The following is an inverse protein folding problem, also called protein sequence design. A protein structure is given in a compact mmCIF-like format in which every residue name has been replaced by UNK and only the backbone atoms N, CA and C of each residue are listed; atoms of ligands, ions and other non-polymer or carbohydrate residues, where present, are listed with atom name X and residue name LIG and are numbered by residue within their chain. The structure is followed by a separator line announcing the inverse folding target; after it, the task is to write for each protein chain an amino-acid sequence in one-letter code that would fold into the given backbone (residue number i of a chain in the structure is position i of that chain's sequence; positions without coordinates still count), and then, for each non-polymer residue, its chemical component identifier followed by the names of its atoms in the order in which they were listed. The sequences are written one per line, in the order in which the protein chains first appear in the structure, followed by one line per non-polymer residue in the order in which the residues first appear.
data_IF_879365545661
#
_entry.id   IF_879365545661
#
_cell.length_a   1.000
_cell.length_b   1.000
_cell.length_c   1.000
_cell.angle_alpha   90.00
_cell.angle_beta   90.00
_cell.angle_gamma   90.00
#
_symmetry.space_group_name_H-M   'P 1'
#
loop_
_entity.id
_entity.type
_entity.pdbx_description
1 polymer ?
#
# COMPACT_ATOMS: atom_id res chain seq x y z
N UNK A 1 -31.62 -11.31 -16.05
CA UNK A 1 -30.63 -10.84 -15.24
C UNK A 1 -31.62 -10.38 -14.07
N UNK A 2 -30.67 -10.68 -12.56
CA UNK A 2 -31.98 -11.02 -11.54
C UNK A 2 -31.19 -10.32 -9.71
N UNK A 3 -30.52 -8.82 -10.03
CA UNK A 3 -30.56 -7.93 -9.53
C UNK A 3 -29.57 -8.64 -8.36
N UNK A 4 -29.19 -9.57 -8.01
CA UNK A 4 -28.45 -10.13 -7.10
C UNK A 4 -26.96 -11.13 -7.44
N UNK A 5 -25.75 -11.02 -6.79
CA UNK A 5 -24.47 -11.87 -7.02
C UNK A 5 -24.64 -13.16 -7.41
N UNK A 6 -23.75 -13.50 -8.29
CA UNK A 6 -23.49 -14.85 -8.68
C UNK A 6 -22.64 -15.90 -8.23
N UNK A 7 -22.12 -15.09 -7.28
CA UNK A 7 -21.41 -15.97 -5.76
C UNK A 7 -21.50 -15.40 -4.94
N UNK A 8 -21.51 -15.89 -4.16
CA UNK A 8 -21.81 -15.68 -2.25
C UNK A 8 -20.81 -14.19 -2.38
N UNK A 9 -21.06 -13.82 -1.67
CA UNK A 9 -21.08 -12.32 -0.87
C UNK A 9 -19.86 -12.73 -0.11
N UNK A 10 -18.20 -12.27 -0.25
CA UNK A 10 -17.13 -12.63 0.92
C UNK A 10 -17.01 -12.27 2.70
N UNK A 11 -18.05 -10.88 2.35
CA UNK A 11 -18.45 -10.44 3.68
C UNK A 11 -19.76 -11.08 4.46
N UNK A 12 -20.20 -12.02 3.63
CA UNK A 12 -21.30 -12.57 3.76
C UNK A 12 -21.52 -12.77 5.75
N UNK A 13 -20.55 -13.30 6.07
CA UNK A 13 -20.08 -13.16 7.65
C UNK A 13 -20.59 -11.86 8.61
N UNK A 14 -20.32 -10.85 7.79
CA UNK A 14 -20.39 -9.59 8.39
C UNK A 14 -21.59 -8.96 8.65
N UNK A 15 -22.35 -9.68 7.45
CA UNK A 15 -23.72 -9.17 7.34
C UNK A 15 -24.67 -10.40 7.72
N UNK A 16 -24.75 -11.16 9.12
CA UNK A 16 -25.59 -12.86 9.17
C UNK A 16 -26.86 -12.07 9.10
N UNK A 17 -27.63 -10.74 9.30
CA UNK A 17 -28.55 -10.38 9.18
C UNK A 17 -29.53 -10.08 7.27
N UNK A 18 -28.53 -10.59 6.41
CA UNK A 18 -28.69 -10.22 5.17
C UNK A 18 -28.57 -11.33 4.30
N UNK A 19 -28.73 -12.18 3.24
CA UNK A 19 -28.38 -13.20 2.31
C UNK A 19 -27.10 -12.89 1.41
N UNK A 20 -26.42 -14.07 1.60
CA UNK A 20 -25.18 -13.47 1.54
C UNK A 20 -25.34 -13.52 -0.30
N UNK A 21 -26.07 -13.46 -1.00
CA UNK A 21 -26.01 -13.05 -2.49
C UNK A 21 -26.85 -11.53 -2.81
N UNK A 22 -27.00 -10.75 -1.33
CA UNK A 22 -28.00 -9.29 -1.06
C UNK A 22 -27.15 -8.09 -2.61
N UNK A 23 -27.59 -7.69 -3.42
CA UNK A 23 -27.02 -6.72 -4.00
C UNK A 23 -27.83 -5.30 -3.06
N UNK A 24 -26.72 -4.28 -2.91
CA UNK A 24 -27.09 -3.04 -2.18
C UNK A 24 -28.00 -2.90 -1.05
N UNK A 25 -28.06 -4.08 -0.17
CA UNK A 25 -28.71 -3.89 0.54
C UNK A 25 -30.39 -4.30 -0.39
N UNK A 26 -30.73 -4.74 -0.96
CA UNK A 26 -32.28 -4.43 -1.92
C UNK A 26 -32.44 -2.94 -2.19
N UNK A 27 -31.87 -2.23 -1.68
CA UNK A 27 -31.93 -0.66 -2.25
C UNK A 27 -30.92 -0.30 -3.42
N UNK A 28 -31.25 -0.22 -4.51
CA UNK A 28 -30.14 -0.30 -5.30
C UNK A 28 -30.02 1.42 -5.73
N UNK A 29 -31.16 1.80 -5.44
CA UNK A 29 -31.71 3.55 -5.67
C UNK A 29 -30.96 4.16 -4.78
N UNK A 30 -30.20 3.76 -3.56
CA UNK A 30 -29.64 4.66 -2.71
C UNK A 30 -28.37 3.99 -2.48
N UNK A 31 -28.03 2.86 -3.04
CA UNK A 31 -26.87 2.07 -2.37
C UNK A 31 -26.54 1.48 -3.72
N UNK A 32 -24.79 2.13 -4.24
CA UNK A 32 -24.34 1.31 -5.22
C UNK A 32 -23.02 0.35 -4.56
N UNK A 33 -23.27 -1.26 -4.56
CA UNK A 33 -22.47 -2.23 -4.21
C UNK A 33 -21.23 -2.21 -5.04
N UNK A 34 -20.36 -1.54 -5.00
CA UNK A 34 -19.02 -2.27 -5.93
C UNK A 34 -18.25 -3.43 -5.49
N UNK A 35 -19.02 -4.31 -6.00
CA UNK A 35 -18.37 -5.83 -6.24
C UNK A 35 -18.12 -5.88 -4.03
N UNK A 36 -18.60 -5.87 -3.67
CA UNK A 36 -18.01 -5.92 -2.18
C UNK A 36 -16.20 -5.39 -2.17
N UNK A 37 -15.99 -4.15 -2.71
CA UNK A 37 -14.83 -3.72 -3.21
C UNK A 37 -14.55 -2.91 -2.26
N UNK A 38 -13.33 -2.75 -1.02
CA UNK A 38 -13.17 -1.97 -0.48
C UNK A 38 -12.26 -0.31 -0.83
N UNK A 39 -12.57 -0.29 -1.74
CA UNK A 39 -12.08 0.83 -2.47
C UNK A 39 -13.39 1.68 -3.07
N UNK A 40 -13.68 2.86 -2.19
CA UNK A 40 -14.56 3.53 -2.75
C UNK A 40 -13.89 4.65 -3.20
N UNK A 41 -14.75 4.89 -4.76
CA UNK A 41 -14.25 5.81 -5.68
C UNK A 41 -15.54 6.45 -6.13
N UNK A 42 -16.75 6.71 -5.21
CA UNK A 42 -18.09 7.21 -5.67
C UNK A 42 -17.65 8.66 -5.79
N UNK A 43 -16.99 9.81 -5.21
CA UNK A 43 -16.90 11.12 -4.73
C UNK A 43 -16.13 11.49 -6.30
N UNK A 44 -15.38 10.33 -7.01
CA UNK A 44 -15.22 10.94 -8.66
C UNK A 44 -15.82 11.60 -9.79
N UNK A 45 -15.61 12.44 -10.32
CA UNK A 45 -16.10 12.39 -11.51
C UNK A 45 -16.11 11.62 -12.31
N UNK A 46 -16.27 11.17 -13.61
CA UNK A 46 -16.27 10.09 -14.60
C UNK A 46 -15.00 10.40 -15.40
N UNK A 47 -14.26 11.02 -15.67
CA UNK A 47 -12.93 11.93 -16.16
C UNK A 47 -11.90 11.49 -15.10
N UNK A 48 -12.38 11.41 -13.66
CA UNK A 48 -11.43 11.32 -12.63
C UNK A 48 -11.54 10.05 -12.36
N UNK A 49 -12.34 9.16 -12.17
CA UNK A 49 -12.52 7.57 -12.20
C UNK A 49 -11.56 6.95 -13.13
N UNK A 50 -11.80 7.72 -14.88
CA UNK A 50 -11.19 6.97 -15.63
C UNK A 50 -9.51 7.52 -15.64
N UNK A 51 -9.44 8.73 -15.05
CA UNK A 51 -8.12 8.78 -15.07
C UNK A 51 -7.27 7.58 -14.32
N UNK A 52 -7.98 7.94 -12.59
CA UNK A 52 -7.52 6.89 -11.89
C UNK A 52 -7.38 5.13 -12.24
N UNK A 53 -9.04 4.66 -12.90
CA UNK A 53 -8.23 3.05 -13.29
C UNK A 53 -7.25 2.95 -14.36
N UNK A 54 -6.85 4.39 -14.89
CA UNK A 54 -6.33 3.94 -16.11
C UNK A 54 -4.79 3.76 -15.21
N UNK A 55 -4.20 4.43 -14.89
CA UNK A 55 -2.65 4.42 -13.63
C UNK A 55 -2.98 3.22 -12.60
N UNK A 56 -3.87 2.61 -12.28
CA UNK A 56 -4.22 1.71 -11.92
C UNK A 56 -3.44 0.76 -12.69
N UNK A 57 -4.35 0.46 -13.61
CA UNK A 57 -4.11 -0.83 -14.78
C UNK A 57 -2.70 -0.56 -15.14
N UNK A 58 -1.86 0.65 -15.53
CA UNK A 58 -0.83 0.78 -16.09
C UNK A 58 0.29 0.27 -14.35
N UNK A 59 -0.12 0.41 -13.65
CA UNK A 59 1.03 0.39 -11.91
C UNK A 59 0.44 -1.44 -12.29
N UNK A 60 -0.53 -1.90 -12.35
CA UNK A 60 -1.01 -3.76 -11.67
C UNK A 60 -0.32 -4.60 -13.16
N UNK A 61 -0.17 -3.83 -14.41
CA UNK A 61 0.35 -4.26 -15.08
C UNK A 61 2.26 -4.78 -15.08
N UNK A 62 2.56 -3.55 -14.63
CA UNK A 62 3.81 -3.15 -15.01
C UNK A 62 4.73 -3.72 -13.52
N UNK A 63 4.05 -3.48 -12.25
CA UNK A 63 4.32 -3.91 -11.00
C UNK A 63 3.74 -5.25 -10.49
N UNK A 64 4.38 -6.70 -9.98
CA UNK A 64 3.49 -7.49 -9.54
C UNK A 64 3.20 -7.19 -7.85
N UNK A 65 4.31 -6.46 -7.30
CA UNK A 65 4.49 -5.77 -6.12
C UNK A 65 3.18 -5.02 -5.82
N UNK A 66 3.10 -3.78 -6.96
CA UNK A 66 2.04 -3.12 -7.05
C UNK A 66 0.17 -3.74 -6.82
N UNK A 67 0.31 -4.57 -7.56
CA UNK A 67 -0.70 -5.37 -7.87
C UNK A 67 -0.95 -6.07 -6.71
N UNK A 68 -0.38 -6.92 -6.05
CA UNK A 68 -0.11 -7.57 -4.83
C UNK A 68 -0.79 -6.73 -3.51
N UNK A 69 -0.23 -5.47 -3.50
CA UNK A 69 -0.64 -4.45 -2.38
C UNK A 69 -2.02 -4.21 -2.83
N UNK A 70 -2.21 -3.53 -4.25
CA UNK A 70 -3.68 -2.72 -4.42
C UNK A 70 -4.72 -3.76 -4.30
N UNK A 71 -4.54 -5.26 -4.76
CA UNK A 71 -5.32 -6.65 -4.48
C UNK A 71 -5.96 -6.37 -2.86
N UNK A 72 -4.06 -6.39 -2.36
CA UNK A 72 -5.07 -6.71 -0.69
C UNK A 72 -5.88 -5.48 -0.14
N UNK A 73 -5.53 -4.27 -0.62
CA UNK A 73 -6.63 -3.32 -0.36
C UNK A 73 -8.07 -3.62 -0.72
N UNK A 74 -8.25 -4.10 -2.36
CA UNK A 74 -9.44 -4.11 -2.30
C UNK A 74 -10.51 -5.28 -2.22
N UNK A 75 -9.88 -6.17 -1.12
CA UNK A 75 -9.85 -7.01 -0.09
C UNK A 75 -10.08 -6.72 1.34
N UNK A 76 -9.57 -5.86 1.75
CA UNK A 76 -9.45 -5.25 3.28
C UNK A 76 -10.78 -5.19 3.70
N UNK A 77 -10.82 -5.83 4.99
CA UNK A 77 -12.61 -5.32 5.69
C UNK A 77 -12.69 -4.04 6.37
N UNK A 78 -11.66 -2.97 5.90
CA UNK A 78 -11.73 -1.43 5.92
C UNK A 78 -11.85 -0.70 4.80
N UNK A 79 -13.04 0.52 4.36
CA UNK A 79 -12.62 1.27 3.42
C UNK A 79 -11.89 2.38 3.11
N UNK A 80 -11.45 2.53 2.17
CA UNK A 80 -10.26 3.42 1.53
C UNK A 80 -11.13 4.06 0.61
N UNK A 81 -11.29 5.32 0.76
CA UNK A 81 -12.24 6.08 -0.24
C UNK A 81 -10.71 7.03 -1.29
N UNK A 82 -10.87 7.11 -2.22
CA UNK A 82 -10.35 7.66 -3.01
C UNK A 82 -10.46 9.18 -3.63
N UNK A 83 -10.08 9.94 -4.17
CA UNK A 83 -10.63 11.55 -4.18
C UNK A 83 -9.74 12.26 -4.79
N UNK A 84 -10.29 13.29 -5.89
CA UNK A 84 -9.24 14.56 -6.53
C UNK A 84 -10.13 15.41 -5.70
N UNK A 85 -9.36 16.35 -4.73
CA UNK A 85 -9.00 17.46 -3.90
C UNK A 85 -8.25 18.31 -3.87
N UNK A 86 -7.98 19.26 -2.98
CA UNK A 86 -7.34 20.03 -1.93
C UNK A 86 -6.52 19.23 -1.05
N UNK A 87 -5.22 19.25 -1.17
CA UNK A 87 -4.33 18.06 -0.16
C UNK A 87 -3.63 19.49 0.78
N UNK A 88 -3.01 18.67 1.76
CA UNK A 88 -1.84 19.39 2.72
C UNK A 88 -1.06 20.57 1.93
N UNK A 89 -0.83 21.65 2.67
CA UNK A 89 0.88 22.64 2.34
C UNK A 89 1.82 22.49 3.20
N UNK A 90 2.85 22.04 2.46
CA UNK A 90 4.06 22.02 3.32
C UNK A 90 4.48 23.25 3.85
N UNK A 91 5.91 23.07 4.86
CA UNK A 91 6.32 24.40 5.46
C UNK A 91 7.14 25.45 4.64
N UNK A 92 7.10 24.71 2.93
CA UNK A 92 7.92 25.71 2.28
C UNK A 92 6.98 26.04 1.27
N UNK A 93 5.16 26.47 1.56
CA UNK A 93 4.60 26.71 0.88
C UNK A 93 4.14 25.57 -0.48
N UNK A 94 4.42 24.87 -0.62
CA UNK A 94 4.11 23.67 -2.12
C UNK A 94 2.76 22.71 -1.70
N UNK A 95 2.03 22.60 -2.28
CA UNK A 95 1.04 21.84 -2.28
C UNK A 95 1.17 20.62 -2.72
N UNK A 96 1.02 19.25 -1.47
CA UNK A 96 1.73 18.10 -2.04
C UNK A 96 1.00 17.05 -2.73
N UNK A 97 0.91 16.60 -3.53
CA UNK A 97 0.63 15.96 -4.77
C UNK A 97 -0.40 14.59 -4.69
N UNK A 98 -0.50 14.03 -3.10
CA UNK A 98 -1.33 13.39 -2.74
C UNK A 98 -1.00 13.49 -1.23
N UNK A 99 -2.15 12.80 -0.69
CA UNK A 99 -2.19 13.08 0.61
C UNK A 99 -2.98 11.30 1.29
N UNK A 100 -2.52 10.53 1.79
CA UNK A 100 -3.62 9.95 2.84
C UNK A 100 -3.35 10.38 4.14
N UNK A 101 -5.20 10.19 4.76
CA UNK A 101 -5.66 10.36 5.96
C UNK A 101 -6.14 9.37 6.55
N UNK A 102 -6.09 8.89 7.69
CA UNK A 102 -6.82 7.44 8.33
C UNK A 102 -7.88 7.99 8.73
N UNK A 103 -9.11 6.89 8.59
CA UNK A 103 -10.67 7.18 9.62
C UNK A 103 -10.19 6.52 10.71
N UNK A 104 -11.28 6.76 11.74
CA UNK A 104 -11.31 6.76 12.95
C UNK A 104 -12.02 4.93 12.97
N UNK A 105 -12.82 4.23 11.74
CA UNK A 105 -13.40 2.90 11.54
C UNK A 105 -11.95 2.27 10.98
N UNK A 106 -10.72 2.52 11.05
CA UNK A 106 -9.57 1.83 10.77
C UNK A 106 -8.94 1.80 8.94
N UNK A 107 -10.29 2.30 8.58
CA UNK A 107 -9.78 2.69 6.88
C UNK A 107 -8.92 3.87 6.70
N UNK A 108 -9.37 4.38 5.38
CA UNK A 108 -8.91 6.00 5.35
C UNK A 108 -9.32 6.55 4.12
N UNK A 109 -8.82 7.86 3.81
CA UNK A 109 -8.89 8.54 2.16
C UNK A 109 -7.91 8.63 1.54
N UNK A 110 -7.39 8.65 0.51
CA UNK A 110 -6.60 8.79 -0.17
C UNK A 110 -6.52 10.21 -0.76
N UNK A 111 -6.34 11.37 -0.93
CA UNK A 111 -6.60 12.82 -1.77
C UNK A 111 -5.25 13.50 -2.53
N UNK A 112 -5.66 12.87 -4.40
CA UNK A 112 -4.66 13.30 -5.02
C UNK A 112 -5.22 14.75 -5.50
N UNK A 113 -3.97 15.83 -5.74
CA UNK A 113 -4.44 17.12 -6.26
C UNK A 113 -5.05 17.58 -7.15
N UNK A 114 -4.51 16.36 -8.38
CA UNK A 114 -4.97 16.35 -9.46
C UNK A 114 -4.79 15.16 -10.47
N UNK A 115 -5.90 14.78 -11.68
CA UNK A 115 -5.62 13.48 -12.58
C UNK A 115 -3.72 13.38 -12.73
N UNK A 116 -3.24 15.26 -12.99
CA UNK A 116 -2.26 14.65 -13.71
C UNK A 116 -1.36 14.49 -12.60
N UNK A 117 -1.31 13.14 -11.38
CA UNK A 117 -0.31 13.07 -10.73
C UNK A 117 1.10 12.15 -11.22
N UNK A 118 1.84 12.73 -10.52
CA UNK A 118 3.05 11.83 -10.36
C UNK A 118 2.93 10.47 -9.79
N UNK A 119 3.30 9.67 -10.76
CA UNK A 119 3.34 8.50 -10.40
C UNK A 119 3.94 7.48 -8.66
N UNK A 120 5.02 8.49 -8.57
CA UNK A 120 5.48 8.39 -7.28
C UNK A 120 4.28 8.52 -6.20
N UNK A 121 3.73 9.66 -6.04
CA UNK A 121 3.34 10.20 -4.96
C UNK A 121 1.99 9.37 -5.01
N UNK A 122 1.26 9.08 -6.76
CA UNK A 122 0.15 8.08 -6.65
C UNK A 122 0.26 6.93 -5.67
N UNK A 123 1.46 6.14 -6.25
CA UNK A 123 1.68 5.16 -5.57
C UNK A 123 2.23 4.96 -3.95
N UNK A 124 2.83 6.53 -3.33
CA UNK A 124 3.42 6.22 -2.02
C UNK A 124 2.03 6.30 -1.31
N UNK A 125 0.74 7.14 -1.84
CA UNK A 125 -0.18 7.33 -0.82
C UNK A 125 -1.39 5.85 -0.75
N UNK A 126 -1.31 5.06 -1.92
CA UNK A 126 -1.74 4.47 -1.60
C UNK A 126 -0.87 2.98 -0.97
N UNK A 127 0.27 3.30 -0.67
CA UNK A 127 1.22 2.07 0.32
C UNK A 127 0.71 2.72 1.67
N UNK A 128 1.07 3.44 1.90
CA UNK A 128 0.63 4.48 2.95
C UNK A 128 -0.96 3.64 3.46
N UNK A 129 -1.76 3.89 2.72
CA UNK A 129 -3.65 3.14 2.86
C UNK A 129 -2.58 1.67 3.40
N UNK A 130 -2.28 0.86 2.56
CA UNK A 130 -2.08 -0.03 2.64
C UNK A 130 -0.61 -0.49 4.27
N UNK A 131 0.04 0.37 4.54
CA UNK A 131 0.35 0.66 5.95
C UNK A 131 -0.24 0.49 7.01
N UNK A 132 -1.67 1.30 6.73
CA UNK A 132 -2.62 2.20 7.74
C UNK A 132 -3.57 0.68 7.61
N UNK A 133 -3.90 -0.55 6.65
CA UNK A 133 -4.49 -1.65 6.82
C UNK A 133 -3.77 -2.39 7.80
N UNK A 134 -2.41 -2.70 7.91
CA UNK A 134 -1.71 -3.17 8.73
C UNK A 134 -0.89 -2.66 9.76
N UNK A 135 -1.59 -2.06 10.12
CA UNK A 135 -1.12 -0.94 11.50
C UNK A 135 -1.08 -2.01 12.66
N UNK A 136 -1.72 -3.23 12.95
CA UNK A 136 -1.33 -3.83 13.74
C UNK A 136 -0.23 -4.34 14.26
N UNK A 137 0.30 -4.74 12.91
CA UNK A 137 1.85 -5.40 13.29
C UNK A 137 2.90 -4.03 13.46
N UNK A 138 2.56 -2.52 13.94
CA UNK A 138 3.78 -1.77 14.48
C UNK A 138 3.51 -1.51 15.80
N UNK A 139 2.54 -2.06 16.48
CA UNK A 139 2.48 -2.09 17.89
C UNK A 139 3.18 -1.50 18.69
N UNK A 140 4.02 -2.64 18.62
CA UNK A 140 5.26 -2.88 19.69
C UNK A 140 6.46 -2.79 18.71
N UNK A 141 6.72 -1.06 18.64
CA UNK A 141 8.11 -0.88 18.63
C UNK A 141 7.69 0.85 18.10
N UNK A 142 8.93 0.98 17.29
CA UNK A 142 8.67 2.45 16.21
C UNK A 142 9.21 2.12 15.02
N UNK A 143 8.51 2.41 13.77
CA UNK A 143 9.24 2.39 12.60
C UNK A 143 8.70 3.54 11.75
N UNK A 144 9.58 4.09 10.84
CA UNK A 144 10.27 5.24 10.08
C UNK A 144 8.96 5.04 8.86
N UNK A 145 7.57 5.39 8.85
CA UNK A 145 6.69 5.33 7.80
C UNK A 145 7.29 5.75 6.30
N UNK A 146 7.55 6.75 6.48
CA UNK A 146 8.07 7.05 4.96
C UNK A 146 9.37 6.71 4.22
N UNK A 147 10.03 6.10 5.11
CA UNK A 147 11.12 5.24 5.18
C UNK A 147 10.72 4.13 3.77
N UNK A 148 9.74 3.47 4.65
CA UNK A 148 9.45 2.11 4.31
C UNK A 148 8.44 2.31 2.76
N UNK A 149 7.75 3.10 2.56
CA UNK A 149 7.07 3.58 1.76
C UNK A 149 7.90 4.02 0.50
N UNK A 150 8.55 4.65 0.58
CA UNK A 150 10.24 4.83 -0.37
C UNK A 150 10.42 3.52 -0.71
N UNK A 151 11.06 2.93 0.32
CA UNK A 151 11.91 1.91 0.02
C UNK A 151 11.06 0.41 -0.77
N UNK A 152 9.51 0.60 -0.67
CA UNK A 152 8.42 -0.27 -1.13
C UNK A 152 8.74 -0.16 -2.72
N UNK A 153 8.30 1.45 -2.92
CA UNK A 153 8.39 2.02 -4.41
C UNK A 153 9.90 1.84 -4.60
N UNK A 154 11.06 1.36 -4.27
CA UNK A 154 12.47 1.30 -4.98
C UNK A 154 12.00 -0.39 -4.81
N UNK A 155 11.90 -1.08 -4.25
CA UNK A 155 11.96 -2.53 -4.13
C UNK A 155 10.65 -2.76 -6.01
N UNK A 156 9.70 -2.01 -5.63
CA UNK A 156 9.18 -1.78 -7.14
C UNK A 156 9.99 -1.51 -8.58
N UNK A 157 10.76 -1.00 -7.99
CA UNK A 157 11.80 -0.62 -9.16
C UNK A 157 11.30 0.60 -10.41
N UNK A 158 10.05 1.12 -9.71
CA UNK A 158 8.76 2.23 -10.79
C UNK A 158 9.01 1.55 -11.28
N UNK A 159 8.34 0.12 -11.86
CA UNK A 159 7.63 -0.13 -13.56
C UNK A 159 8.12 0.23 -13.98
N UNK A 160 9.50 -0.14 -14.03
CA UNK A 160 10.66 0.47 -15.32
C UNK A 160 11.22 1.54 -15.72
N UNK A 161 11.19 2.27 -14.87
CA UNK A 161 11.75 3.70 -14.59
C UNK A 161 13.07 4.01 -14.29
N UNK A 162 13.23 3.27 -13.24
CA UNK A 162 14.51 3.29 -12.36
C UNK A 162 14.27 4.22 -11.19
N UNK A 163 15.08 3.46 -9.95
CA UNK A 163 15.25 3.81 -8.84
C UNK A 163 15.53 5.41 -8.50
N UNK A 164 14.43 6.31 -7.92
CA UNK A 164 14.83 7.77 -6.92
C UNK A 164 15.89 7.83 -5.82
N UNK A 165 16.51 8.16 -5.53
CA UNK A 165 17.75 8.31 -4.72
C UNK A 165 17.08 9.38 -3.69
N UNK A 166 16.85 8.95 -2.22
CA UNK A 166 16.48 9.36 -1.66
C UNK A 166 17.87 9.90 -0.31
N UNK A 167 17.90 10.90 0.01
CA UNK A 167 19.38 11.36 1.19
C UNK A 167 18.92 10.55 2.50
N UNK A 168 19.98 10.11 2.55
CA UNK A 168 19.78 8.68 3.86
C UNK A 168 19.27 7.56 3.72
N UNK A 169 19.03 7.44 2.35
CA UNK A 169 18.42 5.65 1.92
C UNK A 169 19.52 5.17 0.74
N UNK A 170 20.75 6.13 0.41
CA UNK A 170 21.64 5.67 -0.53
C UNK A 170 21.78 3.95 -0.08
N UNK A 171 22.20 3.70 0.94
CA UNK A 171 23.35 2.68 1.01
C UNK A 171 22.12 0.88 0.82
N UNK A 172 21.00 1.26 1.15
CA UNK A 172 19.69 0.27 1.18
C UNK A 172 19.31 -0.01 -0.48
N UNK A 173 19.05 1.35 -0.94
CA UNK A 173 18.61 1.67 -2.06
C UNK A 173 19.18 0.96 -3.56
N UNK A 174 20.91 1.52 -2.72
CA UNK A 174 22.34 0.77 -3.76
C UNK A 174 21.89 -0.89 -3.97
N UNK A 175 21.85 -2.15 -2.49
CA UNK A 175 21.59 -2.90 -2.89
C UNK A 175 20.81 -3.39 -3.33
N UNK A 176 19.64 -3.03 -3.33
CA UNK A 176 18.05 -3.51 -3.96
C UNK A 176 18.55 -3.19 -5.28
N UNK A 177 19.05 -2.33 -5.89
CA UNK A 177 19.20 -1.55 -7.19
C UNK A 177 20.32 -2.77 -7.76
N UNK A 178 21.51 -2.97 -6.75
CA UNK A 178 22.26 -3.87 -7.66
C UNK A 178 22.16 -6.03 -7.10
N UNK A 179 20.99 -5.48 -7.06
CA UNK A 179 20.36 -7.39 -6.52
C UNK A 179 20.59 -7.72 -5.65
N UNK A 180 20.92 -7.66 -4.47
CA UNK A 180 21.42 -8.08 -3.19
C UNK A 180 20.33 -8.84 -2.15
N UNK A 181 19.34 -8.59 -2.48
CA UNK A 181 17.95 -9.01 -1.73
C UNK A 181 17.20 -9.63 -2.73
N UNK A 182 17.72 -9.66 -4.60
CA UNK A 182 16.51 -10.06 -5.25
C UNK A 182 17.46 -11.14 -5.62
N UNK A 183 16.67 -11.14 -7.56
CA UNK A 183 16.49 -12.31 -8.19
C UNK A 183 16.30 -11.63 -9.80
N UNK A 184 16.73 -12.43 -11.16
CA UNK A 184 16.40 -11.71 -12.04
C UNK A 184 15.01 -11.55 -12.33
N UNK A 185 13.95 -11.88 -11.91
CA UNK A 185 12.35 -11.29 -11.57
C UNK A 185 12.00 -10.34 -10.33
N UNK A 186 12.98 -10.53 -9.48
CA UNK A 186 12.01 -9.51 -8.27
C UNK A 186 13.38 -8.81 -7.43
N UNK A 187 13.41 -7.21 -7.63
CA UNK A 187 14.34 -7.24 -6.70
C UNK A 187 14.84 -6.69 -5.11
N UNK A 188 13.70 -7.74 -4.67
CA UNK A 188 13.56 -8.37 -3.31
C UNK A 188 12.97 -9.25 -3.50
N UNK A 189 13.57 -10.75 -2.91
CA UNK A 189 12.83 -11.64 -3.33
C UNK A 189 11.92 -12.05 -1.78
N UNK A 190 10.74 -13.16 -1.55
CA UNK A 190 9.99 -13.46 -0.40
C UNK A 190 10.86 -14.06 0.93
N UNK A 191 12.15 -14.77 0.03
CA UNK A 191 13.24 -15.54 1.03
C UNK A 191 13.80 -14.35 2.01
N UNK A 192 14.24 -13.16 0.97
CA UNK A 192 15.09 -12.69 1.06
C UNK A 192 14.68 -11.12 2.14
N UNK A 193 13.21 -10.73 2.02
CA UNK A 193 12.54 -9.75 2.32
C UNK A 193 12.47 -9.63 4.56
N UNK A 194 12.24 -11.25 4.69
CA UNK A 194 12.40 -11.19 5.85
C UNK A 194 13.27 -12.34 6.98
N UNK A 195 14.51 -11.81 5.95
CA UNK A 195 15.79 -12.43 6.08
C UNK A 195 16.46 -11.36 7.55
N UNK A 196 17.19 -12.47 8.60
CA UNK A 196 18.15 -11.80 9.83
C UNK A 196 18.91 -10.12 9.32
N UNK A 197 19.62 -10.71 7.72
CA UNK A 197 20.35 -9.70 6.96
C UNK A 197 19.79 -8.37 6.36
N UNK A 198 18.46 -8.86 5.70
CA UNK A 198 17.54 -7.66 5.36
C UNK A 198 17.21 -6.81 6.44
N UNK A 199 16.57 -7.37 7.61
CA UNK A 199 16.02 -6.36 8.62
C UNK A 199 16.81 -5.82 9.02
N UNK A 200 17.82 -6.01 9.62
CA UNK A 200 19.14 -5.39 10.21
C UNK A 200 19.83 -4.04 9.15
N UNK A 201 19.74 -4.11 8.10
CA UNK A 201 20.04 -3.61 6.74
C UNK A 201 19.01 -2.55 6.49
N UNK A 202 17.80 -2.73 6.09
CA UNK A 202 16.26 -2.06 6.73
C UNK A 202 16.47 -1.26 8.01
N UNK A 203 16.80 -1.84 9.29
CA UNK A 203 16.60 -0.89 10.37
C UNK A 203 17.91 0.05 10.34
N UNK A 204 18.86 -0.25 10.23
CA UNK A 204 20.10 0.92 9.68
C UNK A 204 19.94 1.71 8.89
N UNK A 205 19.64 1.18 7.63
CA UNK A 205 19.54 2.27 7.21
C UNK A 205 17.70 3.27 6.94
N UNK A 206 17.02 2.60 7.79
CA UNK A 206 15.92 3.35 8.52
C UNK A 206 16.41 4.56 9.13
N UNK A 207 17.47 4.01 10.63
CA UNK A 207 17.70 5.24 11.22
C UNK A 207 18.70 6.19 10.88
N UNK A 208 19.79 5.69 9.77
CA UNK A 208 20.47 6.85 8.95
C UNK A 208 19.37 8.04 8.12
N UNK A 209 18.14 7.33 7.31
CA UNK A 209 17.45 8.24 6.40
C UNK A 209 16.99 9.01 7.89
N UNK A 210 16.09 8.52 9.59
CA UNK A 210 16.21 9.49 10.07
C UNK A 210 16.82 10.54 10.77
N UNK A 211 18.06 10.19 10.93
CA UNK A 211 18.85 11.04 11.27
C UNK A 211 19.17 11.67 10.42
N UNK A 212 19.03 11.66 8.48
CA UNK A 212 19.75 12.46 7.63
C UNK A 212 18.24 13.60 7.64
N UNK A 213 17.25 13.13 7.91
CA UNK A 213 15.56 14.14 8.06
C UNK A 213 16.42 14.71 8.86
N UNK A 214 16.50 14.48 10.47
CA UNK A 214 16.87 15.41 11.50
C UNK A 214 17.51 16.36 11.14
N UNK A 215 18.70 16.17 11.25
CA UNK A 215 20.00 17.01 10.43
C UNK A 215 19.63 18.01 9.44
N UNK A 216 19.01 17.76 8.33
CA UNK A 216 18.14 18.89 7.58
C UNK A 216 17.23 18.99 7.77
N UNK A 217 16.01 19.27 8.72
CA UNK A 217 14.88 19.35 9.05
C UNK A 217 13.61 19.33 7.77
N UNK A 218 13.87 18.13 7.36
CA UNK A 218 13.07 17.62 6.35
C UNK A 218 12.14 16.41 6.57
N UNK A 219 10.52 17.16 6.50
CA UNK A 219 9.71 16.70 6.85
C UNK A 219 8.97 16.50 8.03
N UNK A 220 7.63 16.04 8.43
CA UNK A 220 6.97 15.56 9.52
C UNK A 220 7.88 14.43 10.98
N UNK A 221 7.19 13.93 11.42
CA UNK A 221 7.65 12.88 12.34
C UNK A 221 7.69 11.78 11.76
N UNK A 222 7.04 11.37 10.69
CA UNK A 222 7.43 9.85 9.91
C UNK A 222 8.45 9.79 9.08
N UNK A 223 8.90 11.00 8.91
CA UNK A 223 10.51 11.18 8.54
C UNK A 223 11.21 11.10 9.69
N UNK A 224 10.85 11.31 10.89
CA UNK A 224 12.50 11.87 11.45
C UNK A 224 12.28 10.47 12.58
N UNK A 225 11.34 9.63 12.73
CA UNK A 225 11.21 8.96 13.90
C UNK A 225 12.17 7.63 13.19
N UNK A 226 12.65 7.15 14.47
CA UNK A 226 13.34 5.61 14.30
C UNK A 226 13.00 4.40 14.17
N UNK A 227 13.85 3.32 13.56
CA UNK A 227 12.98 2.15 13.35
C UNK A 227 13.77 1.08 13.94
N UNK A 228 13.06 0.25 15.09
CA UNK A 228 13.18 -1.02 16.11
C UNK A 228 12.68 -2.32 15.17
N UNK A 229 11.42 -1.85 14.50
CA UNK A 229 11.00 -3.11 14.09
C UNK A 229 11.28 -3.43 12.81
N UNK A 230 10.61 -4.61 11.94
CA UNK A 230 10.46 -4.71 10.41
C UNK A 230 9.57 -4.30 9.83
N UNK A 231 9.90 -4.42 8.07
CA UNK A 231 8.88 -3.74 7.27
C UNK A 231 7.93 -4.28 6.82
N UNK A 232 6.49 -4.67 7.48
CA UNK A 232 5.76 -5.40 8.03
C UNK A 232 4.71 -5.10 6.93
N UNK A 233 4.81 -3.98 6.10
CA UNK A 233 3.85 -4.04 4.83
C UNK A 233 4.93 -4.39 3.87
N UNK A 234 6.50 -4.13 3.58
CA UNK A 234 6.83 -4.10 2.71
C UNK A 234 7.03 -5.61 2.55
N UNK A 235 6.73 -7.24 3.82
CA UNK A 235 6.78 -7.96 4.11
C UNK A 235 5.63 -8.70 3.25
N UNK A 236 4.74 -8.03 4.05
CA UNK A 236 3.37 -9.01 3.03
C UNK A 236 3.25 -8.38 1.97
N UNK A 237 3.81 -7.18 1.54
CA UNK A 237 3.31 -7.11 -0.27
C UNK A 237 4.66 -7.96 -0.90
N UNK A 238 5.34 -8.38 -0.32
CA UNK A 238 6.56 -9.17 -1.13
C UNK A 238 6.37 -10.52 -1.19
N UNK A 239 5.26 -11.38 -0.08
CA UNK A 239 4.74 -12.46 0.31
C UNK A 239 3.43 -12.43 -0.42
N UNK A 240 2.45 -12.04 -0.48
CA UNK A 240 1.34 -12.14 -0.99
C UNK A 240 1.11 -11.72 -2.51
N UNK A 241 2.46 -11.88 -3.49
CA UNK A 241 2.73 -12.15 -4.61
C UNK A 241 2.44 -13.64 -4.76
N UNK A 242 3.10 -14.48 -3.91
CA UNK A 242 2.87 -16.08 -4.41
C UNK A 242 1.59 -16.37 -3.96
N UNK A 243 0.97 -15.87 -2.98
CA UNK A 243 -0.45 -16.15 -2.59
C UNK A 243 -1.58 -16.09 -3.89
N UNK A 244 -1.10 -15.12 -4.53
CA UNK A 244 -2.13 -14.66 -5.72
C UNK A 244 -1.81 -16.13 -7.00
N UNK A 245 -1.24 -16.88 -6.67
CA UNK A 245 -0.76 -18.01 -7.77
C UNK A 245 -1.71 -19.28 -7.51
N UNK A 246 -2.66 -19.33 -8.47
CA UNK A 246 -4.11 -20.52 -8.50
C UNK A 246 -3.98 -21.51 -7.49
N UNK A 247 -2.54 -21.91 -7.09
CA UNK A 247 -2.54 -23.41 -6.29
C UNK A 247 -1.73 -23.10 -5.25
N UNK A 248 -2.11 -21.88 -4.16
CA UNK A 248 -1.17 -22.19 -2.70
C UNK A 248 -1.89 -22.38 -1.99
N UNK A 249 -2.43 -23.50 -2.34
CA UNK A 249 -3.47 -24.10 -0.90
C UNK A 249 -2.38 -24.14 0.49
N UNK A 250 -0.54 -24.01 0.48
CA UNK A 250 -0.02 -24.68 1.09
C UNK A 250 0.05 -23.26 2.21
N UNK A 251 0.06 -21.96 1.71
CA UNK A 251 0.41 -20.57 2.29
C UNK A 251 -0.39 -20.01 3.67
N UNK A 252 -1.74 -20.80 3.84
CA UNK A 252 -2.66 -20.40 4.64
C UNK A 252 -1.73 -20.43 6.44
N UNK A 253 -1.12 -21.70 6.26
CA UNK A 253 -0.57 -22.27 7.48
C UNK A 253 0.54 -21.38 7.57
N UNK A 254 1.47 -20.62 7.26
CA UNK A 254 2.47 -20.07 7.09
C UNK A 254 2.29 -18.64 7.70
N UNK A 255 1.13 -18.08 7.30
CA UNK A 255 1.00 -16.73 8.15
C UNK A 255 0.84 -16.59 9.28
N UNK A 256 0.80 -18.25 10.21
CA UNK A 256 0.69 -18.32 11.45
C UNK A 256 2.03 -17.51 12.08
N UNK A 257 3.29 -18.47 11.66
CA UNK A 257 4.78 -18.58 11.73
C UNK A 257 5.60 -17.76 11.59
N UNK A 258 5.10 -16.78 10.56
CA UNK A 258 5.97 -15.72 10.00
C UNK A 258 5.86 -13.87 10.95
N UNK A 259 4.12 -14.75 11.94
CA UNK A 259 3.36 -13.61 12.33
C UNK A 259 3.52 -13.68 13.93
N UNK A 260 4.60 -14.51 14.55
CA UNK A 260 4.61 -14.57 15.85
C UNK A 260 6.05 -14.36 16.39
#
# INVERSE_FOLDING_TARGET
MIGRFHSQDRFAEKYLHFTPYQYAANNPVLFIDVNGDSIDVSKMSENELKAYQSQVSTFREKSKLFNAMYSSLEQSEKVYKIQYGETSKREDGNIVDGQFVPNDDGGGTVTYKSTNINSQAFNEELFHAFQNDNKNHYEKGTFNREFEAKLSISAEGEAGGGIRHYGGMDRIQQKVWMGYYGNTNMQITPANVNSATFIQDYKSAANAYAAFNIKNNIGNNHYKVSTTIAPYSLILMIINIIEMQPNSIILFIKKIIILT
#
